data_IF_644685237645
#
_entry.id   IF_644685237645
#
_cell.length_a   1.000
_cell.length_b   1.000
_cell.length_c   1.000
_cell.angle_alpha   90.00
_cell.angle_beta   90.00
_cell.angle_gamma   90.00
#
_symmetry.space_group_name_H-M   'P 1'
#
loop_
_entity.id
_entity.type
_entity.pdbx_description
1 polymer ?
#
# COMPACT_ATOMS: atom_id res chain seq x y z
N UNK A 1 -20.86 13.49 -14.64
CA UNK A 1 -21.70 12.42 -13.19
C UNK A 1 -21.13 11.12 -13.21
N UNK A 2 -20.34 10.57 -12.60
CA UNK A 2 -20.08 9.50 -11.95
C UNK A 2 -20.95 8.23 -12.08
N UNK A 3 -21.02 7.43 -12.92
CA UNK A 3 -21.94 6.26 -12.29
C UNK A 3 -20.92 5.40 -10.99
N UNK A 4 -21.37 5.05 -10.17
CA UNK A 4 -21.02 4.24 -9.00
C UNK A 4 -20.44 3.47 -8.82
N UNK A 5 -20.96 2.38 -9.84
CA UNK A 5 -21.14 1.75 -10.26
C UNK A 5 -19.81 1.42 -11.65
N UNK A 6 -18.94 2.75 -11.67
CA UNK A 6 -17.71 2.49 -12.60
C UNK A 6 -16.60 1.68 -11.89
N UNK A 7 -16.52 0.83 -12.02
CA UNK A 7 -15.69 0.29 -11.08
C UNK A 7 -14.10 0.54 -11.63
N UNK A 8 -13.71 0.60 -12.95
CA UNK A 8 -13.23 0.56 -13.48
C UNK A 8 -12.37 2.30 -13.42
N UNK A 9 -13.04 2.64 -13.16
CA UNK A 9 -12.74 3.97 -12.38
C UNK A 9 -12.21 4.57 -11.11
N UNK A 10 -12.32 3.54 -10.29
CA UNK A 10 -11.37 2.79 -8.93
C UNK A 10 -10.20 2.55 -8.92
N UNK A 11 -9.33 3.64 -8.38
CA UNK A 11 -7.74 3.39 -8.31
C UNK A 11 -7.58 2.16 -7.39
N UNK A 12 -7.76 2.12 -6.27
CA UNK A 12 -8.01 0.72 -5.31
C UNK A 12 -8.05 -0.51 -6.25
N UNK A 13 -9.19 -0.75 -6.85
CA UNK A 13 -9.52 -1.90 -7.69
C UNK A 13 -8.37 -2.28 -9.11
N UNK A 14 -8.40 -0.94 -9.65
CA UNK A 14 -7.11 -0.96 -10.32
C UNK A 14 -5.81 -1.98 -10.32
N UNK A 15 -5.26 -1.60 -8.74
CA UNK A 15 -4.29 -2.46 -8.15
C UNK A 15 -4.54 -4.00 -8.14
N UNK A 16 -3.32 -4.74 -8.10
CA UNK A 16 -3.38 -5.94 -8.06
C UNK A 16 -3.60 -6.69 -6.57
N UNK A 17 -3.40 -7.64 -6.21
CA UNK A 17 -3.77 -8.03 -4.92
C UNK A 17 -2.93 -7.58 -3.94
N UNK A 18 -1.66 -8.22 -4.63
CA UNK A 18 -0.14 -7.91 -4.29
C UNK A 18 -0.14 -6.35 -4.17
N UNK A 19 -0.10 -5.26 -4.86
CA UNK A 19 0.01 -3.98 -4.62
C UNK A 19 -1.03 -3.61 -3.70
N UNK A 20 -2.16 -3.40 -3.30
CA UNK A 20 -2.99 -3.63 -1.99
C UNK A 20 -2.25 -3.81 -0.96
N UNK A 21 -2.07 -5.32 -0.93
CA UNK A 21 -1.24 -5.81 0.03
C UNK A 21 -0.13 -4.95 0.93
N UNK A 22 0.58 -4.66 -0.23
CA UNK A 22 1.94 -3.83 0.25
C UNK A 22 1.75 -2.42 0.58
N UNK A 23 0.55 -1.43 -0.51
CA UNK A 23 0.40 -0.48 -0.03
C UNK A 23 -0.53 -0.33 1.48
N UNK A 24 -1.19 -1.40 2.12
CA UNK A 24 -1.78 -1.17 3.25
C UNK A 24 -0.50 -1.74 4.35
N UNK A 25 0.43 -2.26 3.98
CA UNK A 25 1.62 -2.78 5.05
C UNK A 25 2.27 -1.23 4.95
N UNK A 26 2.52 -0.76 4.02
CA UNK A 26 3.54 0.60 4.13
C UNK A 26 2.37 1.29 5.14
N UNK A 27 1.21 2.01 5.33
CA UNK A 27 0.46 2.35 5.96
C UNK A 27 0.19 2.05 7.24
N UNK A 28 0.21 0.84 7.49
CA UNK A 28 0.15 0.47 8.59
C UNK A 28 1.55 0.44 9.59
N UNK A 29 2.58 -0.04 8.81
CA UNK A 29 3.77 -0.08 9.35
C UNK A 29 4.27 1.27 9.95
N UNK A 30 3.84 2.39 8.72
CA UNK A 30 4.32 4.49 8.84
C UNK A 30 3.55 4.36 10.26
N UNK A 31 2.13 3.54 10.59
CA UNK A 31 1.43 4.59 11.60
C UNK A 31 2.04 4.16 12.90
N UNK A 32 2.58 3.00 13.21
CA UNK A 32 3.35 1.86 14.12
C UNK A 32 4.41 2.96 14.48
N UNK A 33 5.76 3.65 13.93
CA UNK A 33 6.93 3.74 14.12
C UNK A 33 7.34 5.30 13.95
N UNK A 34 8.02 5.86 14.60
CA UNK A 34 8.40 7.12 14.19
C UNK A 34 8.93 7.25 12.81
N UNK A 35 8.94 6.90 12.00
CA UNK A 35 9.25 7.10 10.63
C UNK A 35 8.89 6.13 9.36
N UNK A 36 9.42 6.58 7.99
CA UNK A 36 9.30 5.71 7.34
C UNK A 36 9.41 4.12 7.17
N UNK A 37 8.70 2.79 6.65
CA UNK A 37 9.22 1.34 7.30
C UNK A 37 10.12 1.38 5.78
N UNK A 38 10.96 0.38 6.19
CA UNK A 38 11.94 -0.28 5.41
C UNK A 38 11.33 -1.31 4.84
N UNK A 39 11.45 -1.78 3.45
CA UNK A 39 11.55 -2.86 2.72
C UNK A 39 11.14 -3.97 3.37
N UNK A 40 12.13 -4.24 4.05
CA UNK A 40 12.42 -5.50 5.54
C UNK A 40 11.01 -5.62 6.19
N UNK A 41 10.74 -4.22 6.65
CA UNK A 41 9.29 -4.03 7.41
C UNK A 41 8.38 -4.10 6.71
N UNK A 42 8.22 -4.00 5.70
CA UNK A 42 6.79 -4.36 4.63
C UNK A 42 6.52 -5.30 4.98
N UNK A 43 7.89 -6.18 4.35
CA UNK A 43 7.85 -7.40 3.70
C UNK A 43 7.28 -8.24 4.87
N UNK A 44 7.67 -8.11 6.19
CA UNK A 44 7.54 -8.53 7.33
C UNK A 44 5.68 -8.37 7.95
N UNK A 45 5.38 -7.52 7.22
CA UNK A 45 3.96 -6.62 7.87
C UNK A 45 2.92 -7.23 6.71
N UNK A 46 3.81 -7.56 5.24
CA UNK A 46 2.65 -8.78 4.18
C UNK A 46 2.30 -9.60 4.58
N UNK A 47 3.50 -10.41 5.06
CA UNK A 47 3.48 -11.56 6.17
C UNK A 47 2.04 -11.99 6.87
N UNK A 48 2.26 -11.33 8.00
CA UNK A 48 1.16 -10.58 9.04
C UNK A 48 0.08 -11.08 8.35
N UNK A 49 0.00 -9.99 7.49
CA UNK A 49 -1.51 -9.84 7.14
C UNK A 49 -2.24 -10.69 5.97
N UNK A 50 -1.27 -11.20 5.41
CA UNK A 50 -1.51 -12.35 4.29
C UNK A 50 -1.32 -13.48 4.91
N UNK A 51 -0.42 -14.13 5.83
CA UNK A 51 -0.22 -15.36 6.21
C UNK A 51 1.10 -15.57 5.29
N UNK A 52 1.26 -15.32 4.52
CA UNK A 52 2.03 -15.50 3.64
C UNK A 52 3.23 -14.78 3.44
N UNK A 53 4.77 -15.13 3.82
CA UNK A 53 5.94 -14.44 3.17
C UNK A 53 5.58 -13.91 1.55
N UNK A 54 6.16 -12.58 0.69
CA UNK A 54 6.28 -12.43 -0.30
C UNK A 54 7.54 -13.38 -0.76
N UNK A 55 7.55 -13.58 -2.08
CA UNK A 55 8.67 -13.94 -2.59
C UNK A 55 9.41 -12.48 -2.61
N UNK A 56 10.99 -13.27 -2.63
CA UNK A 56 12.11 -12.34 -2.66
C UNK A 56 11.97 -11.51 -4.16
N UNK A 57 11.92 -10.06 -3.78
CA UNK A 57 11.67 -8.91 -5.02
C UNK A 57 10.63 -8.49 -5.23
N UNK A 58 9.64 -9.65 -4.64
CA UNK A 58 8.10 -9.21 -4.62
C UNK A 58 8.12 -7.41 -3.96
N UNK A 59 8.48 -7.11 -2.83
CA UNK A 59 7.94 -6.38 -2.39
C UNK A 59 8.34 -5.23 -3.15
N UNK A 60 10.09 -5.13 -3.70
CA UNK A 60 10.82 -4.02 -4.43
C UNK A 60 9.94 -3.31 -5.44
N UNK A 61 9.57 -4.91 -6.41
CA UNK A 61 8.78 -4.38 -7.47
C UNK A 61 7.28 -3.86 -6.88
N UNK A 62 6.40 -3.99 -5.94
CA UNK A 62 5.34 -3.50 -5.93
C UNK A 62 5.37 -2.21 -5.54
N UNK A 63 6.66 -1.61 -4.56
CA UNK A 63 6.87 -0.54 -4.25
C UNK A 63 6.78 0.34 -5.32
N UNK A 64 8.00 -0.20 -5.97
CA UNK A 64 8.09 0.27 -7.36
C UNK A 64 6.94 0.98 -8.14
N UNK A 65 5.63 -0.12 -8.40
CA UNK A 65 4.92 -0.31 -8.84
C UNK A 65 3.81 1.35 -8.25
N UNK A 66 4.05 1.32 -6.96
CA UNK A 66 2.92 1.95 -6.41
C UNK A 66 3.34 3.52 -6.14
N UNK A 67 4.87 3.10 -6.22
CA UNK A 67 5.88 4.58 -6.94
C UNK A 67 5.34 5.38 -8.09
N UNK A 68 5.30 4.68 -9.02
CA UNK A 68 4.92 5.30 -9.95
C UNK A 68 3.58 5.65 -10.13
N UNK A 69 2.82 4.99 -9.92
CA UNK A 69 1.51 5.60 -9.93
C UNK A 69 1.07 6.42 -8.45
N UNK A 70 2.33 7.16 -7.98
CA UNK A 70 1.85 8.63 -7.09
C UNK A 70 1.46 8.08 -5.60
N UNK A 71 1.48 6.49 -5.53
CA UNK A 71 0.86 6.01 -3.81
C UNK A 71 1.80 6.00 -2.65
N UNK A 72 3.32 5.90 -3.36
CA UNK A 72 3.98 5.73 -2.16
C UNK A 72 5.36 6.63 -2.53
N UNK A 73 5.83 7.12 -1.98
CA UNK A 73 7.16 7.82 -2.35
C UNK A 73 8.26 7.59 -1.10
N UNK A 74 10.11 7.30 -2.12
CA UNK A 74 11.02 6.98 -1.42
C UNK A 74 11.33 8.21 -0.66
N UNK A 75 12.16 7.93 0.68
CA UNK A 75 12.56 8.75 2.13
C UNK A 75 13.55 9.05 1.82
N UNK A 76 14.52 10.06 1.69
CA UNK A 76 15.85 10.06 1.46
C UNK A 76 16.83 10.35 2.65
N UNK A 77 16.27 9.76 3.87
CA UNK A 77 16.81 10.09 4.98
C UNK A 77 17.78 8.58 5.76
N UNK A 78 18.05 7.84 4.60
CA UNK A 78 18.51 6.93 4.49
C UNK A 78 20.66 7.00 4.85
N UNK A 79 21.29 7.35 5.55
CA UNK A 79 22.23 7.60 5.44
C UNK A 79 23.23 6.69 4.48
N UNK A 80 23.04 4.95 4.72
CA UNK A 80 23.88 4.28 3.79
C UNK A 80 23.57 3.95 2.29
N UNK A 81 21.72 4.62 1.85
CA UNK A 81 21.20 4.22 0.85
C UNK A 81 21.32 3.05 0.57
N UNK A 82 21.08 1.52 1.42
CA UNK A 82 21.02 0.46 0.87
C UNK A 82 19.46 0.36 1.11
N UNK A 83 18.74 0.47 1.92
CA UNK A 83 17.51 0.36 3.02
C UNK A 83 16.77 1.64 1.80
N UNK A 84 15.81 0.93 1.35
CA UNK A 84 14.54 1.80 0.78
C UNK A 84 13.31 2.16 2.03
N UNK A 85 13.45 2.91 2.45
CA UNK A 85 12.47 3.62 3.09
C UNK A 85 11.30 4.17 2.59
N UNK A 86 9.30 4.04 2.68
CA UNK A 86 9.27 4.79 1.67
C UNK A 86 8.07 5.06 2.86
N UNK A 87 6.98 6.27 2.39
CA UNK A 87 5.85 6.41 3.10
C UNK A 87 4.56 6.36 2.22
N UNK A 88 3.53 6.14 2.22
CA UNK A 88 2.00 6.81 1.55
C UNK A 88 1.73 7.88 1.47
N UNK A 89 1.61 8.56 0.25
CA UNK A 89 1.30 10.00 0.04
C UNK A 89 -0.44 9.79 0.01
N UNK A 90 -0.45 11.27 0.00
CA UNK A 90 -1.97 11.97 0.04
C UNK A 90 -3.12 10.72 -0.70
N UNK A 91 -2.53 10.99 -1.69
CA UNK A 91 -2.95 9.88 -2.88
C UNK A 91 -2.81 8.54 -2.54
N UNK A 92 -2.03 7.97 -2.05
CA UNK A 92 -1.91 6.90 -1.19
C UNK A 92 -3.21 6.80 0.02
N UNK A 93 -3.35 7.41 0.85
CA UNK A 93 -3.78 7.60 1.69
C UNK A 93 -5.86 7.46 1.08
N UNK A 94 -6.23 8.10 0.14
CA UNK A 94 -7.37 8.09 -0.67
C UNK A 94 -7.46 7.15 -1.06
N UNK A 95 -6.65 6.65 -1.84
CA UNK A 95 -6.79 5.12 -1.98
C UNK A 95 -7.18 4.20 -1.32
N UNK A 96 -6.89 3.70 -0.20
CA UNK A 96 -7.15 2.94 0.97
C UNK A 96 -8.36 4.03 1.82
N UNK A 97 -8.80 4.75 1.76
CA UNK A 97 -9.51 4.79 2.68
C UNK A 97 -10.83 4.83 1.62
N UNK A 98 -10.89 4.42 0.25
CA UNK A 98 -11.75 4.19 -1.03
C UNK A 98 -11.96 2.61 -0.34
N UNK A 99 -11.09 1.46 -0.66
CA UNK A 99 -10.84 0.63 -0.19
C UNK A 99 -11.65 -0.02 0.92
N UNK A 100 -11.39 0.93 2.17
CA UNK A 100 -11.85 0.92 3.99
C UNK A 100 -13.21 0.95 3.09
N UNK A 101 -13.76 2.32 3.09
CA UNK A 101 -15.25 2.70 2.73
C UNK A 101 -16.25 1.51 1.86
N UNK A 102 -15.15 1.29 0.74
CA UNK A 102 -15.91 -0.13 0.38
C UNK A 102 -16.21 -1.60 1.24
N UNK A 103 -15.07 -1.70 1.63
CA UNK A 103 -15.40 -3.15 2.54
C UNK A 103 -16.23 -3.04 3.63
N UNK A 104 -16.41 -1.73 3.99
CA UNK A 104 -17.44 -0.95 5.56
C UNK A 104 -18.82 -1.45 4.66
N UNK A 105 -18.81 -1.08 3.70
CA UNK A 105 -20.57 -1.05 2.80
C UNK A 105 -20.63 -2.49 2.69
N UNK A 106 -19.93 -3.41 2.30
CA UNK A 106 -20.07 -4.84 2.19
C UNK A 106 -20.39 -5.61 3.08
N UNK A 107 -19.70 -5.17 4.08
CA UNK A 107 -19.93 -5.35 5.58
C UNK A 107 -21.51 -5.21 6.41
N UNK A 108 -22.03 -4.17 5.39
CA UNK A 108 -23.15 -3.68 6.52
C UNK A 108 -24.47 -4.43 5.25
N UNK A 109 -23.97 -4.96 4.46
CA UNK A 109 -25.26 -5.28 3.18
C UNK A 109 -25.24 -6.70 3.83
N UNK A 110 -26.33 -6.84 4.31
CA UNK A 110 -27.04 -8.23 4.52
C UNK A 110 -28.41 -8.97 3.75
#
# INVERSE_FOLDING_TARGET
MSDPLALESDPYHELSQTDRDHLLAVALADAKRAGAPKAQTITDTVDRLTGSEPHRGTTGRALDRLSDAGLVESVDEIPDGRARAVRVTDDGKRVLSWGAARLDAAATVE
#
